data_IF_566146760050
#
_entry.id   IF_566146760050
#
_cell.length_a   1.000
_cell.length_b   1.000
_cell.length_c   1.000
_cell.angle_alpha   90.00
_cell.angle_beta   90.00
_cell.angle_gamma   90.00
#
_symmetry.space_group_name_H-M   'P 1'
#
loop_
_entity.id
_entity.type
_entity.pdbx_description
1 polymer ?
#
# COMPACT_ATOMS: atom_id res chain seq x y z
N UNK A 1 9.44 -20.32 1.23
CA UNK A 1 8.08 -19.80 1.19
C UNK A 1 8.89 -18.36 0.41
N UNK A 2 7.72 -18.45 -0.56
CA UNK A 2 7.88 -16.85 -1.57
C UNK A 2 7.12 -15.73 -0.59
N UNK A 3 7.39 -14.15 -0.51
CA UNK A 3 6.66 -13.47 -0.19
C UNK A 3 5.90 -13.35 -1.43
N UNK A 4 4.60 -12.98 -0.90
CA UNK A 4 3.46 -12.36 -1.66
C UNK A 4 3.36 -10.74 -2.19
N UNK A 5 3.44 -10.74 -3.40
CA UNK A 5 3.43 -9.04 -3.72
C UNK A 5 2.04 -8.77 -4.20
N UNK A 6 1.30 -7.68 -3.10
CA UNK A 6 0.35 -7.26 -3.87
C UNK A 6 0.12 -5.55 -4.54
N UNK A 7 0.09 -5.44 -5.41
CA UNK A 7 -0.19 -3.71 -5.71
C UNK A 7 -1.47 -3.48 -5.63
N UNK A 8 -1.99 -2.40 -4.42
CA UNK A 8 -3.05 -1.56 -4.93
C UNK A 8 -2.96 -0.24 -5.09
N UNK A 9 -3.73 -0.25 -6.59
CA UNK A 9 -3.91 1.52 -6.89
C UNK A 9 -4.75 2.43 -5.90
N UNK A 10 -4.75 3.30 -5.97
CA UNK A 10 -5.27 4.25 -4.57
C UNK A 10 -5.57 3.64 -3.21
N UNK A 11 -4.22 3.21 -3.11
CA UNK A 11 -4.27 2.57 -1.65
C UNK A 11 -4.27 3.90 -0.35
N UNK A 12 -4.43 4.63 -0.99
CA UNK A 12 -4.58 5.68 0.35
C UNK A 12 -5.72 5.77 0.60
N UNK A 13 -6.74 5.63 -0.05
CA UNK A 13 -8.24 6.13 -0.34
C UNK A 13 -8.61 5.10 1.00
N UNK A 14 -9.83 5.68 1.40
CA UNK A 14 -10.30 4.52 2.50
C UNK A 14 -10.71 2.95 1.89
N UNK A 15 -11.13 2.71 0.70
CA UNK A 15 -11.31 1.30 0.59
C UNK A 15 -10.21 1.24 0.38
N UNK A 16 -9.29 1.49 -0.06
CA UNK A 16 -8.15 0.58 -0.83
C UNK A 16 -6.88 0.44 0.99
N UNK A 17 -7.19 1.64 1.83
CA UNK A 17 -6.29 1.01 3.10
C UNK A 17 -7.43 0.02 3.61
N UNK A 18 -8.37 -0.04 3.76
CA UNK A 18 -9.06 -1.35 4.40
C UNK A 18 -8.60 -2.38 3.64
N UNK A 19 -8.47 -2.17 2.01
CA UNK A 19 -8.24 -3.67 1.33
C UNK A 19 -6.47 -4.30 1.80
N UNK A 20 -6.09 -3.14 2.07
CA UNK A 20 -4.21 -3.19 2.56
C UNK A 20 -4.57 -4.05 3.39
N UNK A 21 -5.07 -3.28 4.79
CA UNK A 21 -4.74 -4.00 6.25
C UNK A 21 -5.11 -5.15 5.82
N UNK A 22 -6.34 -6.00 5.74
CA UNK A 22 -6.91 -6.81 5.50
C UNK A 22 -6.16 -8.29 5.00
N UNK A 23 -5.32 -7.81 3.75
CA UNK A 23 -4.32 -8.64 2.85
C UNK A 23 -2.69 -8.20 3.41
N UNK A 24 -2.69 -7.56 4.96
CA UNK A 24 -1.05 -7.00 5.17
C UNK A 24 -0.70 -8.39 6.28
N UNK A 25 0.24 -8.58 6.74
CA UNK A 25 0.50 -9.88 7.19
C UNK A 25 2.26 -9.98 6.80
N UNK A 26 3.05 -11.05 7.74
CA UNK A 26 3.90 -10.78 7.60
C UNK A 26 4.55 -11.83 6.46
N UNK A 27 6.13 -11.05 5.83
CA UNK A 27 6.41 -12.12 4.54
C UNK A 27 5.42 -11.34 3.39
N UNK A 28 4.33 -10.29 3.33
CA UNK A 28 3.30 -9.80 2.50
C UNK A 28 4.43 -8.74 1.75
N UNK A 29 4.06 -8.26 0.61
CA UNK A 29 4.93 -6.80 0.31
C UNK A 29 3.61 -6.20 -0.43
N UNK A 30 3.37 -5.24 0.00
CA UNK A 30 2.29 -3.80 -0.59
C UNK A 30 2.72 -2.63 -1.11
N UNK A 31 2.53 -2.52 -2.38
CA UNK A 31 2.83 -1.96 -3.30
C UNK A 31 1.78 -0.85 -3.41
N UNK A 32 2.07 0.64 -2.31
CA UNK A 32 0.61 1.20 -2.44
C UNK A 32 1.07 2.44 -3.69
N UNK A 33 0.29 2.69 -4.53
CA UNK A 33 0.08 3.64 -5.48
C UNK A 33 -0.99 4.62 -5.36
N UNK A 34 -0.35 5.97 -5.01
CA UNK A 34 -1.49 7.26 -4.89
C UNK A 34 -0.82 8.17 -5.85
N UNK A 35 -1.97 9.19 -5.86
CA UNK A 35 -1.68 10.63 -6.72
C UNK A 35 -1.31 11.44 -6.00
N UNK A 36 -2.33 12.00 -5.04
CA UNK A 36 -2.16 13.29 -4.44
C UNK A 36 -2.39 13.04 -2.71
N UNK A 37 -2.40 11.90 -1.95
CA UNK A 37 -2.83 11.30 -0.83
C UNK A 37 -1.26 10.91 -0.09
N UNK A 38 -0.72 12.09 -0.10
CA UNK A 38 0.78 11.45 0.58
C UNK A 38 0.73 10.99 1.78
N UNK A 39 0.21 11.88 2.72
CA UNK A 39 0.19 12.00 3.95
C UNK A 39 -0.31 10.90 4.33
N UNK A 40 -1.67 10.08 3.87
CA UNK A 40 -2.23 8.98 3.98
C UNK A 40 -1.80 7.82 3.92
N UNK A 41 -1.16 8.06 2.36
CA UNK A 41 -0.36 6.90 2.25
C UNK A 41 1.06 6.85 3.39
N UNK A 42 1.33 7.35 3.65
CA UNK A 42 2.57 7.43 4.34
C UNK A 42 1.97 6.56 5.92
N UNK A 43 0.63 7.01 6.37
CA UNK A 43 0.15 6.92 7.42
C UNK A 43 0.13 5.26 7.45
N UNK A 44 -0.64 4.72 6.16
CA UNK A 44 -1.14 3.55 5.81
C UNK A 44 0.32 2.91 6.23
N UNK A 45 1.74 3.02 5.39
CA UNK A 45 2.64 2.18 5.12
C UNK A 45 3.35 2.24 6.87
N UNK A 46 3.17 3.36 7.62
CA UNK A 46 3.45 2.98 9.13
C UNK A 46 2.77 2.15 9.84
N UNK A 47 1.28 2.37 9.63
CA UNK A 47 0.35 1.14 10.09
C UNK A 47 0.73 -0.23 9.93
N UNK A 48 1.06 -0.34 8.35
CA UNK A 48 0.60 -1.65 7.76
C UNK A 48 2.31 -2.50 8.17
N UNK A 49 3.44 -1.59 8.64
CA UNK A 49 5.24 -2.33 8.81
C UNK A 49 4.96 -2.69 10.12
N UNK A 50 3.82 -2.18 10.89
CA UNK A 50 3.86 -3.03 12.42
C UNK A 50 3.74 -3.90 12.07
N UNK A 51 2.91 -5.13 11.57
CA UNK A 51 2.25 -6.05 11.53
C UNK A 51 3.36 -7.03 10.27
N UNK A 52 4.78 -6.26 10.11
CA UNK A 52 5.63 -6.85 9.28
C UNK A 52 5.53 -6.98 8.19
N UNK A 53 4.76 -6.21 7.33
CA UNK A 53 4.81 -5.87 5.93
C UNK A 53 5.40 -5.08 5.10
N UNK A 54 5.90 -5.45 4.46
CA UNK A 54 7.38 -4.16 3.39
C UNK A 54 6.20 -3.71 2.80
N UNK A 55 6.32 -2.38 3.22
CA UNK A 55 5.14 -1.45 2.11
C UNK A 55 6.33 -0.66 1.54
N UNK A 56 6.09 -0.38 0.42
CA UNK A 56 6.32 1.01 -0.92
C UNK A 56 5.30 1.50 -1.47
N UNK A 57 5.66 2.83 -1.73
CA UNK A 57 4.84 3.79 -1.83
C UNK A 57 5.58 4.13 -3.19
N UNK A 58 4.05 4.80 -4.16
CA UNK A 58 4.82 4.67 -5.42
C UNK A 58 3.80 6.29 -5.73
N UNK A 59 4.51 7.26 -6.11
CA UNK A 59 3.59 8.57 -6.61
C UNK A 59 3.48 8.55 -7.77
N UNK A 60 2.03 8.32 -8.39
CA UNK A 60 1.90 8.99 -9.84
C UNK A 60 0.83 9.10 -10.43
N UNK A 61 0.56 9.27 -11.40
CA UNK A 61 -0.91 9.66 -12.25
C UNK A 61 -0.81 8.42 -13.15
N UNK A 62 -1.85 7.38 -12.62
CA UNK A 62 -1.59 6.11 -13.87
C UNK A 62 -2.52 6.39 -14.97
N UNK A 63 -2.98 7.98 -15.51
CA UNK A 63 -3.37 8.03 -16.29
C UNK A 63 -2.48 8.68 -17.35
N UNK A 64 -1.87 7.92 -18.22
CA UNK A 64 -0.63 8.07 -19.23
C UNK A 64 -1.05 7.75 -20.41
N UNK A 65 -0.61 8.41 -21.70
CA UNK A 65 -0.80 8.38 -22.57
C UNK A 65 0.43 8.42 -23.60
#
# INVERSE_FOLDING_TARGET
MEAKKIIITGGATRIGAAIAEKLSGPRKEIVIHFNTSKSKAENLKSKLSKNGTMVYLIKGDLSVE
#
